data_IF_267879853219
#
_entry.id   IF_267879853219
#
_cell.length_a   1.000
_cell.length_b   1.000
_cell.length_c   1.000
_cell.angle_alpha   90.00
_cell.angle_beta   90.00
_cell.angle_gamma   90.00
#
_symmetry.space_group_name_H-M   'P 1'
#
loop_
_entity.id
_entity.type
_entity.pdbx_description
1 polymer ?
#
# COMPACT_ATOMS: atom_id res chain seq x y z
N UNK A 1 -24.27 6.73 -16.85
CA UNK A 1 -24.57 8.62 -16.76
C UNK A 1 -26.50 8.83 -17.03
N UNK A 2 -26.41 10.18 -16.26
CA UNK A 2 -27.89 10.51 -16.59
C UNK A 2 -28.24 10.62 -17.86
N UNK A 3 -29.40 10.67 -18.35
CA UNK A 3 -29.89 10.67 -19.77
C UNK A 3 -30.26 12.36 -20.09
N UNK A 4 -29.76 12.71 -21.43
CA UNK A 4 -30.43 14.28 -21.72
C UNK A 4 -31.59 14.22 -21.45
N UNK A 5 -32.25 15.57 -20.60
CA UNK A 5 -32.89 15.74 -20.32
C UNK A 5 -34.04 15.59 -18.99
N UNK A 6 -32.82 14.47 -18.50
CA UNK A 6 -33.43 13.58 -17.32
C UNK A 6 -33.03 14.80 -16.24
N UNK A 7 -33.74 15.08 -14.99
CA UNK A 7 -33.40 15.41 -13.48
C UNK A 7 -31.76 15.64 -13.01
N UNK A 8 -31.76 14.20 -13.35
CA UNK A 8 -29.90 14.60 -12.68
C UNK A 8 -29.11 14.69 -13.90
N UNK A 9 -29.47 14.92 -15.00
CA UNK A 9 -28.82 15.73 -15.79
C UNK A 9 -28.81 16.83 -15.88
N UNK A 10 -29.63 17.87 -15.68
CA UNK A 10 -29.94 18.93 -15.24
C UNK A 10 -29.65 19.41 -13.84
N UNK A 11 -29.42 18.55 -12.95
CA UNK A 11 -28.51 18.75 -11.33
C UNK A 11 -27.37 18.44 -11.73
N UNK A 12 -26.77 17.65 -12.91
CA UNK A 12 -25.23 17.35 -13.22
C UNK A 12 -24.53 18.85 -13.19
N UNK A 13 -25.20 19.67 -14.60
CA UNK A 13 -24.95 21.09 -14.88
C UNK A 13 -24.68 22.06 -13.13
N UNK A 14 -25.38 22.23 -12.29
CA UNK A 14 -25.38 22.79 -11.27
C UNK A 14 -24.84 22.07 -9.94
N UNK A 15 -25.03 20.97 -9.84
CA UNK A 15 -24.56 20.63 -8.63
C UNK A 15 -23.87 18.93 -9.15
N UNK A 16 -22.95 19.03 -9.87
CA UNK A 16 -21.85 17.75 -9.73
C UNK A 16 -21.48 16.93 -8.63
N UNK A 17 -21.43 17.47 -7.88
CA UNK A 17 -21.13 16.76 -6.92
C UNK A 17 -21.92 15.97 -6.11
N UNK A 18 -23.08 16.58 -6.13
CA UNK A 18 -24.12 15.85 -5.75
C UNK A 18 -24.90 14.46 -6.20
N UNK A 19 -24.60 14.64 -7.81
CA UNK A 19 -24.92 14.10 -8.56
C UNK A 19 -24.08 12.21 -8.38
N UNK A 20 -22.34 12.78 -8.63
CA UNK A 20 -21.81 12.25 -7.73
C UNK A 20 -21.88 11.24 -6.84
N UNK A 21 -22.04 11.44 -5.75
CA UNK A 21 -22.44 11.24 -4.26
C UNK A 21 -23.15 9.96 -4.23
N UNK A 22 -24.27 10.33 -5.33
CA UNK A 22 -25.80 9.38 -5.78
C UNK A 22 -24.95 7.93 -6.35
N UNK A 23 -23.73 8.33 -7.06
CA UNK A 23 -23.59 7.48 -8.15
C UNK A 23 -22.58 6.26 -7.24
N UNK A 24 -22.17 6.49 -6.07
CA UNK A 24 -20.97 5.83 -5.62
C UNK A 24 -22.03 5.84 -4.18
N UNK A 25 -20.71 4.66 -3.73
CA UNK A 25 -21.78 3.58 -2.07
C UNK A 25 -21.89 5.04 -1.28
N UNK A 26 -23.16 4.62 -0.74
CA UNK A 26 -23.85 5.21 0.57
C UNK A 26 -23.70 5.29 1.25
N UNK A 27 -23.60 6.53 2.51
CA UNK A 27 -22.29 7.00 3.68
C UNK A 27 -22.51 5.46 4.10
N UNK A 28 -23.29 5.23 4.98
CA UNK A 28 -23.35 3.85 5.67
C UNK A 28 -22.49 2.73 5.14
N UNK A 29 -22.60 2.17 3.60
CA UNK A 29 -21.48 1.55 2.70
C UNK A 29 -20.17 1.78 3.00
N UNK A 30 -19.63 3.13 2.84
CA UNK A 30 -18.51 3.80 2.29
C UNK A 30 -17.92 4.07 4.16
N UNK A 31 -18.42 3.99 5.54
CA UNK A 31 -18.34 4.08 6.88
C UNK A 31 -17.52 2.69 6.88
N UNK A 32 -18.26 1.56 6.71
CA UNK A 32 -18.18 0.15 6.19
C UNK A 32 -16.79 -0.28 5.93
N UNK A 33 -16.83 0.34 4.39
CA UNK A 33 -15.50 0.32 3.57
C UNK A 33 -14.15 0.64 3.74
N UNK A 34 -14.40 1.73 4.30
CA UNK A 34 -13.44 2.75 5.03
C UNK A 34 -12.54 1.64 6.05
N UNK A 35 -13.34 1.52 7.08
CA UNK A 35 -13.28 0.74 8.34
C UNK A 35 -12.47 -0.31 8.32
N UNK A 36 -13.32 -1.02 6.90
CA UNK A 36 -12.49 -2.59 6.68
C UNK A 36 -11.30 -2.14 5.74
N UNK A 37 -11.07 -1.51 4.82
CA UNK A 37 -9.74 -1.26 4.32
C UNK A 37 -9.07 -0.67 5.29
N UNK A 38 -9.01 0.05 6.47
CA UNK A 38 -8.33 0.94 7.08
C UNK A 38 -7.28 -0.63 8.13
N UNK A 39 -8.35 -1.59 8.94
CA UNK A 39 -8.27 -2.89 9.45
C UNK A 39 -6.87 -3.49 8.24
N UNK A 40 -7.49 -3.85 7.57
CA UNK A 40 -6.42 -4.95 5.99
C UNK A 40 -5.86 -4.41 5.96
N UNK A 41 -5.67 -2.75 6.02
CA UNK A 41 -3.83 -1.96 5.90
C UNK A 41 -2.78 -1.77 7.00
N UNK A 42 -3.67 -2.17 7.86
CA UNK A 42 -2.50 -2.34 9.32
C UNK A 42 -1.59 -3.40 9.41
N UNK A 43 -0.31 -3.01 9.32
CA UNK A 43 0.65 -3.70 10.13
C UNK A 43 0.52 -3.96 11.55
N UNK A 44 0.94 -5.36 11.82
CA UNK A 44 0.76 -5.83 13.43
C UNK A 44 1.96 -5.75 14.01
N UNK A 45 1.94 -5.57 15.19
CA UNK A 45 3.32 -5.39 16.00
C UNK A 45 4.18 -6.54 15.97
N UNK A 46 3.70 -8.25 15.50
CA UNK A 46 4.27 -8.85 15.91
C UNK A 46 4.71 -9.58 14.43
N UNK A 47 4.35 -8.57 13.31
CA UNK A 47 4.52 -9.04 11.58
C UNK A 47 5.75 -9.71 11.22
N UNK A 48 6.21 -10.40 10.62
CA UNK A 48 7.41 -10.89 10.38
C UNK A 48 7.64 -10.30 8.68
N UNK A 49 8.44 -9.80 8.39
CA UNK A 49 8.37 -9.15 7.25
C UNK A 49 9.36 -10.06 6.34
N UNK A 50 9.46 -9.87 4.93
CA UNK A 50 10.13 -10.22 4.08
C UNK A 50 12.14 -10.16 4.18
N UNK A 51 12.93 -11.12 4.65
CA UNK A 51 14.50 -11.91 4.69
C UNK A 51 14.24 -11.14 6.40
N UNK A 52 13.07 -11.17 7.38
CA UNK A 52 12.86 -11.86 8.79
C UNK A 52 12.85 -13.39 8.92
N UNK A 53 13.03 -13.63 9.91
CA UNK A 53 12.70 -15.19 10.58
C UNK A 53 11.80 -14.55 12.00
N UNK A 54 11.13 -15.19 12.30
CA UNK A 54 10.71 -15.55 13.91
C UNK A 54 10.97 -16.30 14.80
N UNK A 55 12.21 -17.15 14.57
CA UNK A 55 13.02 -17.73 15.65
C UNK A 55 14.88 -17.39 14.45
N UNK A 56 15.83 -17.10 15.61
CA UNK A 56 17.19 -16.95 15.05
C UNK A 56 17.85 -17.86 14.62
N UNK A 57 17.49 -19.52 15.50
CA UNK A 57 18.10 -20.70 15.60
C UNK A 57 17.49 -21.92 14.65
N UNK A 58 16.60 -21.29 13.68
CA UNK A 58 15.70 -21.86 12.67
C UNK A 58 16.44 -22.85 11.95
N UNK A 59 17.92 -23.05 11.69
CA UNK A 59 18.75 -23.99 11.29
C UNK A 59 20.11 -23.99 12.00
N UNK A 60 20.93 -25.21 12.04
CA UNK A 60 22.02 -25.53 12.23
C UNK A 60 23.05 -24.50 11.04
N UNK A 61 22.57 -24.61 9.86
CA UNK A 61 23.11 -25.52 8.62
C UNK A 61 23.91 -23.59 8.28
N UNK A 62 25.30 -23.73 8.29
CA UNK A 62 26.15 -22.44 8.32
C UNK A 62 25.89 -21.94 6.58
N UNK A 63 25.43 -22.73 5.81
CA UNK A 63 25.85 -22.18 4.10
C UNK A 63 24.00 -21.81 4.14
N UNK A 64 22.99 -22.13 4.87
CA UNK A 64 21.41 -22.03 4.50
C UNK A 64 21.75 -20.25 5.27
N UNK A 65 21.91 -20.33 6.54
CA UNK A 65 22.01 -18.76 7.35
C UNK A 65 23.15 -17.68 6.21
N UNK A 66 24.34 -18.23 5.53
CA UNK A 66 24.96 -17.17 4.76
C UNK A 66 24.06 -16.61 3.61
N UNK A 67 23.07 -17.66 3.18
CA UNK A 67 22.45 -17.54 1.89
C UNK A 67 21.51 -16.46 2.55
N UNK A 68 20.81 -16.74 3.33
CA UNK A 68 19.98 -15.86 3.98
C UNK A 68 20.16 -14.16 4.22
N UNK A 69 21.35 -14.22 4.81
CA UNK A 69 22.00 -13.24 5.10
C UNK A 69 22.43 -12.58 3.76
N UNK A 70 22.66 -13.45 3.02
CA UNK A 70 23.34 -12.36 1.11
C UNK A 70 21.88 -12.34 0.89
N UNK A 71 20.69 -12.45 1.27
CA UNK A 71 18.99 -12.61 0.80
C UNK A 71 18.86 -10.88 1.59
N UNK A 72 18.72 -10.77 2.77
CA UNK A 72 18.84 -9.56 3.32
C UNK A 72 19.45 -8.21 3.30
N UNK A 73 21.03 -8.79 2.64
CA UNK A 73 21.54 -7.41 2.18
C UNK A 73 21.24 -6.93 0.81
N UNK A 74 20.99 -7.92 -0.18
CA UNK A 74 20.31 -7.69 -1.44
C UNK A 74 18.41 -6.53 -1.02
N UNK A 75 17.99 -7.45 -0.04
CA UNK A 75 16.70 -6.47 -0.03
C UNK A 75 16.59 -5.11 0.56
N UNK A 76 17.79 -4.87 1.17
CA UNK A 76 18.11 -3.71 1.87
C UNK A 76 18.76 -2.54 0.28
N UNK A 77 19.50 -3.43 -0.34
CA UNK A 77 20.00 -2.62 -1.52
C UNK A 77 18.58 -2.14 -2.57
N UNK A 78 17.74 -3.21 -2.71
CA UNK A 78 16.41 -2.54 -3.32
C UNK A 78 15.98 -1.43 -2.81
N UNK A 79 15.20 -1.69 -1.70
CA UNK A 79 15.34 -0.61 -0.83
C UNK A 79 15.70 0.94 -1.07
N UNK A 80 16.93 0.91 -0.54
CA UNK A 80 18.35 1.97 -1.31
C UNK A 80 17.37 1.94 -2.93
N UNK A 81 17.31 1.52 -3.65
CA UNK A 81 17.16 1.55 -5.00
C UNK A 81 15.68 2.44 -5.25
N UNK A 82 14.79 1.90 -4.68
CA UNK A 82 13.18 2.60 -4.50
C UNK A 82 13.56 3.16 -4.41
N UNK A 83 14.20 3.93 -2.68
CA UNK A 83 14.46 6.03 -2.36
C UNK A 83 14.61 6.17 -3.39
N UNK A 84 15.97 5.96 -4.16
CA UNK A 84 16.36 6.89 -5.23
C UNK A 84 15.38 7.06 -6.24
N UNK A 85 14.33 6.20 -6.27
CA UNK A 85 13.90 6.03 -7.84
C UNK A 85 12.71 6.85 -7.64
N UNK A 86 12.28 7.37 -6.20
CA UNK A 86 11.26 7.93 -6.09
C UNK A 86 11.44 9.46 -5.87
N UNK A 87 12.94 9.77 -5.87
CA UNK A 87 13.60 10.99 -5.57
C UNK A 87 14.02 11.61 -6.80
N UNK A 88 13.89 10.49 -8.22
CA UNK A 88 14.44 10.94 -9.33
C UNK A 88 13.00 11.53 -10.24
N UNK A 89 13.54 12.62 -10.69
CA UNK A 89 12.03 13.76 -10.97
C UNK A 89 12.23 13.35 -12.03
N UNK A 90 12.53 12.75 -13.10
CA UNK A 90 12.04 12.33 -14.02
C UNK A 90 11.17 11.29 -14.28
N UNK A 91 10.53 10.37 -13.01
CA UNK A 91 10.28 9.22 -12.88
C UNK A 91 8.69 9.66 -12.26
N UNK A 92 8.06 10.59 -13.11
CA UNK A 92 6.96 11.18 -12.43
C UNK A 92 5.75 10.29 -12.07
N UNK A 93 6.02 9.19 -12.42
CA UNK A 93 4.58 8.65 -11.79
C UNK A 93 5.00 8.00 -10.58
N UNK A 94 6.01 7.56 -9.83
CA UNK A 94 6.16 7.29 -8.83
C UNK A 94 5.91 8.29 -7.47
N UNK A 95 5.53 9.35 -7.93
CA UNK A 95 4.49 10.31 -7.06
C UNK A 95 3.51 10.84 -7.24
N UNK A 96 3.28 11.33 -9.04
CA UNK A 96 1.92 11.65 -9.20
C UNK A 96 1.96 13.22 -9.01
N UNK A 97 0.51 13.56 -9.10
CA UNK A 97 0.13 14.97 -8.85
C UNK A 97 0.05 15.15 -6.96
N UNK A 98 -0.97 13.96 -6.81
CA UNK A 98 -0.58 14.03 -5.10
C UNK A 98 0.48 14.08 -4.21
N UNK A 99 1.32 13.97 -5.20
CA UNK A 99 3.20 14.20 -4.45
C UNK A 99 3.15 12.79 -3.31
N UNK A 100 2.49 11.37 -3.66
CA UNK A 100 2.96 10.18 -2.88
C UNK A 100 3.57 9.41 -3.40
N UNK A 101 4.72 9.01 -2.76
CA UNK A 101 5.94 8.44 -2.80
C UNK A 101 5.65 6.68 -3.01
N UNK A 102 5.93 6.02 -4.09
CA UNK A 102 5.63 4.74 -4.33
C UNK A 102 6.33 3.99 -3.02
N UNK A 103 5.89 3.74 -1.79
CA UNK A 103 6.73 2.53 -1.19
C UNK A 103 6.11 1.24 -0.74
N UNK A 104 4.83 1.01 -1.51
CA UNK A 104 4.21 -0.57 -1.03
C UNK A 104 5.39 -1.34 -1.45
N UNK A 105 6.55 -1.10 -1.83
CA UNK A 105 7.29 -2.60 -2.19
C UNK A 105 8.76 -2.64 -1.51
N UNK A 106 8.47 -1.81 -0.33
CA UNK A 106 10.11 -1.35 0.45
C UNK A 106 9.69 -3.16 1.08
N UNK A 107 10.60 -3.19 1.45
CA UNK A 107 10.61 -4.82 2.15
C UNK A 107 10.40 -4.81 3.78
N UNK A 108 10.74 -3.39 4.13
CA UNK A 108 10.57 -3.41 5.62
C UNK A 108 9.50 -1.69 6.17
N UNK A 109 9.31 -2.14 6.91
CA UNK A 109 7.88 -1.44 7.58
C UNK A 109 8.00 -1.34 9.07
N UNK A 110 7.07 -0.63 9.48
CA UNK A 110 6.83 -0.18 10.86
C UNK A 110 5.26 -0.79 11.59
N UNK A 111 4.84 -0.70 13.01
CA UNK A 111 3.23 -1.09 12.98
C UNK A 111 2.12 0.02 12.27
N UNK A 112 1.07 -0.27 12.29
CA UNK A 112 0.21 0.57 11.32
C UNK A 112 -0.05 0.52 10.23
N UNK A 113 -0.70 1.83 9.44
CA UNK A 113 -1.10 1.87 8.17
C UNK A 113 0.12 2.64 7.64
N UNK A 114 1.00 2.14 7.35
CA UNK A 114 2.65 2.89 6.85
C UNK A 114 2.44 3.15 5.02
N UNK A 115 1.84 2.41 4.52
CA UNK A 115 2.14 2.52 3.11
C UNK A 115 3.24 1.82 2.50
N UNK A 116 3.88 1.09 3.11
CA UNK A 116 5.04 0.07 2.49
C UNK A 116 5.10 -1.27 3.83
N UNK A 117 6.14 -2.17 3.30
CA UNK A 117 6.72 -3.10 3.49
C UNK A 117 5.73 -4.52 3.41
N UNK A 118 6.89 -5.54 3.17
CA UNK A 118 6.56 -6.72 2.02
C UNK A 118 6.33 -7.84 3.50
N UNK A 119 5.38 -8.23 4.21
CA UNK A 119 4.96 -9.53 4.84
C UNK A 119 5.67 -11.08 4.10
N UNK A 120 6.34 -11.84 4.78
CA UNK A 120 6.54 -13.23 4.60
C UNK A 120 5.34 -13.74 3.86
N UNK A 121 3.70 -13.58 4.26
CA UNK A 121 2.96 -14.62 3.97
C UNK A 121 1.35 -13.51 3.86
N UNK A 122 0.41 -13.87 3.67
CA UNK A 122 -0.91 -13.55 3.32
C UNK A 122 -1.53 -13.35 4.91
N UNK A 123 -0.80 -12.55 5.63
CA UNK A 123 -1.10 -12.11 7.35
C UNK A 123 -2.07 -11.44 7.45
N UNK A 124 -2.68 -10.56 6.42
CA UNK A 124 -3.72 -9.53 6.63
C UNK A 124 -4.84 -9.91 5.69
#
# INVERSE_FOLDING_TARGET
MPEPGSADYEELKTNPDKVFLRTVPSELETILGVSLIEILSTHSSDEVYLGQRDTPEWTADQSALQAFERFKARLAQIEADIVKRNGDPSLKNRNGPVKMPYTLLYPTSTVGITGKGIPNSVSI
#
